data_IF_998306058233
#
_entry.id   IF_998306058233
#
_cell.length_a   1.000
_cell.length_b   1.000
_cell.length_c   1.000
_cell.angle_alpha   90.00
_cell.angle_beta   90.00
_cell.angle_gamma   90.00
#
_symmetry.space_group_name_H-M   'P 1'
#
loop_
_entity.id
_entity.type
_entity.pdbx_description
1 polymer ?
#
# COMPACT_ATOMS: atom_id res chain seq x y z
N UNK A 1 -14.78 -40.53 7.49
CA UNK A 1 -13.33 -40.16 7.90
C UNK A 1 -13.16 -38.89 7.58
N UNK A 2 -12.96 -38.76 6.14
CA UNK A 2 -12.56 -36.89 5.42
C UNK A 2 -13.44 -36.41 5.62
N UNK A 3 -14.78 -36.29 6.07
CA UNK A 3 -15.33 -35.28 6.15
C UNK A 3 -15.48 -34.85 7.85
N UNK A 4 -15.23 -35.58 8.39
CA UNK A 4 -14.58 -34.70 10.15
C UNK A 4 -13.53 -33.95 10.01
N UNK A 5 -12.13 -34.49 9.32
CA UNK A 5 -11.36 -33.74 9.05
C UNK A 5 -11.50 -32.57 8.40
N UNK A 6 -11.90 -32.14 7.61
CA UNK A 6 -12.43 -31.10 6.79
C UNK A 6 -12.91 -30.04 7.84
N UNK A 7 -14.21 -30.39 8.67
CA UNK A 7 -15.08 -29.76 9.46
C UNK A 7 -14.05 -28.74 10.77
N UNK A 8 -12.85 -29.86 11.13
CA UNK A 8 -12.02 -29.58 12.27
C UNK A 8 -11.00 -28.82 11.27
N UNK A 9 -10.86 -28.77 10.29
CA UNK A 9 -9.87 -27.92 9.69
C UNK A 9 -10.50 -26.54 9.64
N UNK A 10 -11.33 -26.65 9.39
CA UNK A 10 -12.42 -25.17 8.45
C UNK A 10 -12.77 -24.33 9.91
N UNK A 11 -12.99 -25.27 11.16
CA UNK A 11 -13.24 -24.21 12.35
C UNK A 11 -11.91 -23.43 13.33
N UNK A 12 -10.89 -24.03 12.96
CA UNK A 12 -9.32 -23.29 13.11
C UNK A 12 -9.17 -22.37 12.29
N UNK A 13 -9.33 -22.43 10.93
CA UNK A 13 -8.57 -21.52 10.13
C UNK A 13 -9.28 -20.22 10.00
N UNK A 14 -10.58 -20.33 10.34
CA UNK A 14 -11.47 -18.78 10.15
C UNK A 14 -11.11 -17.62 11.53
N UNK A 15 -10.18 -18.24 12.51
CA UNK A 15 -9.87 -17.29 13.75
C UNK A 15 -8.54 -16.67 13.11
N UNK A 16 -7.80 -17.46 12.67
CA UNK A 16 -6.33 -17.27 11.80
C UNK A 16 -6.18 -16.49 11.12
N UNK A 17 -7.20 -16.49 10.06
CA UNK A 17 -7.34 -15.75 9.11
C UNK A 17 -8.28 -14.14 9.53
N UNK A 18 -9.08 -14.10 10.11
CA UNK A 18 -9.21 -13.31 10.70
C UNK A 18 -8.22 -12.29 11.49
N UNK A 19 -6.93 -12.94 12.47
CA UNK A 19 -6.18 -12.22 12.80
C UNK A 19 -4.90 -11.53 12.38
N UNK A 20 -5.10 -12.19 10.91
CA UNK A 20 -3.98 -11.71 9.91
C UNK A 20 -4.62 -10.10 9.58
N UNK A 21 -5.82 -10.15 9.02
CA UNK A 21 -6.37 -9.45 8.31
C UNK A 21 -6.43 -8.21 9.74
N UNK A 22 -6.74 -8.38 10.31
CA UNK A 22 -6.59 -6.96 11.35
C UNK A 22 -5.49 -6.24 11.60
N UNK A 23 -4.11 -7.63 11.86
CA UNK A 23 -2.43 -7.25 11.96
C UNK A 23 -2.57 -6.04 10.52
N UNK A 24 -3.35 -6.65 8.77
CA UNK A 24 -3.21 -6.01 7.88
C UNK A 24 -3.76 -4.44 8.26
N UNK A 25 -4.84 -4.51 7.98
CA UNK A 25 -5.28 -3.23 8.57
C UNK A 25 -5.08 -2.23 9.49
N UNK A 26 -4.08 -2.93 10.55
CA UNK A 26 -3.85 -1.57 11.82
C UNK A 26 -2.67 -1.67 11.04
N UNK A 27 -1.89 -2.13 10.46
CA UNK A 27 -0.50 -1.65 9.67
C UNK A 27 -1.04 -0.46 8.40
N UNK A 28 -1.83 -0.63 7.59
CA UNK A 28 -2.05 -0.18 6.82
C UNK A 28 -2.69 1.14 7.54
N UNK A 29 -3.38 2.04 8.34
CA UNK A 29 -3.88 2.82 8.98
C UNK A 29 -2.91 3.34 10.14
N UNK A 30 -1.85 2.56 10.39
CA UNK A 30 -0.44 3.01 11.33
C UNK A 30 0.04 4.14 10.22
N UNK A 31 0.65 3.24 8.84
CA UNK A 31 1.47 3.98 8.05
C UNK A 31 0.68 5.00 7.38
N UNK A 32 -0.33 5.31 6.93
CA UNK A 32 -1.48 6.30 6.69
C UNK A 32 -1.02 7.76 7.06
N UNK A 33 -1.32 7.31 8.72
CA UNK A 33 -1.65 8.72 10.07
C UNK A 33 0.36 9.19 9.86
N UNK A 34 0.99 8.00 9.51
CA UNK A 34 2.37 8.84 9.93
C UNK A 34 2.44 9.65 8.82
N UNK A 35 2.18 9.04 7.56
CA UNK A 35 2.20 10.03 6.10
C UNK A 35 1.66 10.74 6.62
N UNK A 36 0.17 11.18 6.98
CA UNK A 36 -0.39 12.31 7.08
C UNK A 36 0.02 13.10 8.01
N UNK A 37 0.47 13.28 9.00
CA UNK A 37 1.21 13.41 10.23
C UNK A 37 2.92 14.07 9.67
N UNK A 38 3.15 13.48 9.08
CA UNK A 38 4.65 13.89 8.37
C UNK A 38 4.38 14.71 7.38
N UNK A 39 3.76 14.78 6.76
CA UNK A 39 3.03 15.86 5.43
C UNK A 39 2.06 17.18 5.75
N UNK A 40 0.64 16.94 6.25
CA UNK A 40 0.16 17.56 7.16
C UNK A 40 0.68 19.37 7.77
N UNK A 41 1.26 18.73 8.88
CA UNK A 41 2.43 19.31 9.65
C UNK A 41 2.87 20.20 8.92
N UNK A 42 3.55 19.88 7.93
CA UNK A 42 4.57 20.93 7.52
C UNK A 42 4.23 21.97 6.45
N UNK A 43 2.97 21.19 5.88
CA UNK A 43 2.11 22.02 4.92
C UNK A 43 0.78 23.32 5.54
N UNK A 44 0.74 23.05 6.89
CA UNK A 44 -0.18 23.71 7.72
C UNK A 44 0.76 25.03 8.02
N UNK A 45 2.10 24.32 8.99
CA UNK A 45 3.36 25.59 9.36
C UNK A 45 3.60 26.74 8.35
N UNK A 46 3.84 25.71 6.85
CA UNK A 46 4.46 26.75 5.73
C UNK A 46 3.41 27.79 5.50
N UNK A 47 1.77 26.95 5.23
CA UNK A 47 0.83 28.24 4.65
C UNK A 47 0.29 29.15 6.03
N UNK A 48 0.91 28.98 7.14
CA UNK A 48 -0.23 29.80 8.58
C UNK A 48 1.39 30.97 8.11
N UNK A 49 2.61 30.69 8.23
CA UNK A 49 3.71 31.56 8.06
C UNK A 49 3.51 32.11 6.87
N UNK A 50 3.37 31.73 6.01
CA UNK A 50 3.20 32.46 4.82
C UNK A 50 1.99 33.89 4.95
N UNK A 51 0.85 34.01 5.22
CA UNK A 51 -0.02 34.34 5.82
C UNK A 51 -0.13 35.21 6.63
N UNK A 52 1.26 35.01 7.77
CA UNK A 52 1.64 35.97 9.22
C UNK A 52 2.57 37.16 8.22
N UNK A 53 3.51 36.72 7.29
CA UNK A 53 4.44 37.15 6.60
C UNK A 53 3.88 37.67 5.49
N UNK A 54 2.81 37.96 4.85
CA UNK A 54 2.42 38.36 3.59
C UNK A 54 2.52 39.99 3.80
N UNK A 55 2.60 40.49 4.87
CA UNK A 55 2.59 42.17 5.03
C UNK A 55 4.20 42.45 5.40
N UNK A 56 5.20 41.67 5.31
CA UNK A 56 6.43 41.62 5.92
C UNK A 56 6.89 42.48 4.45
N UNK A 57 7.54 43.55 4.14
CA UNK A 57 8.44 44.18 3.87
C UNK A 57 9.50 43.86 3.35
N UNK A 58 10.05 42.60 3.50
CA UNK A 58 10.96 42.10 2.90
C UNK A 58 10.80 40.91 2.09
N UNK A 59 11.16 41.56 0.64
CA UNK A 59 11.10 40.62 -0.31
C UNK A 59 11.75 39.46 -0.42
N UNK A 60 12.63 39.46 0.15
CA UNK A 60 14.00 37.98 0.21
C UNK A 60 13.56 37.17 0.92
N UNK A 61 12.58 37.45 2.33
CA UNK A 61 11.85 36.74 3.22
C UNK A 61 10.86 36.12 3.01
N UNK A 62 10.28 36.57 2.07
CA UNK A 62 8.42 36.58 1.61
C UNK A 62 9.08 35.46 0.41
N UNK A 63 10.25 35.47 0.00
CA UNK A 63 10.56 34.10 -1.64
C UNK A 63 10.96 33.07 -0.88
N UNK A 64 11.54 33.17 -0.08
CA UNK A 64 12.13 31.57 0.83
C UNK A 64 10.77 31.36 1.31
N UNK A 65 9.66 32.16 2.09
CA UNK A 65 8.59 31.49 2.76
C UNK A 65 7.29 30.62 1.37
N UNK A 66 7.54 31.39 0.69
CA UNK A 66 6.76 31.15 -0.87
C UNK A 66 7.10 30.04 -1.17
N UNK A 67 8.42 29.46 -1.68
CA UNK A 67 9.63 28.37 -2.05
C UNK A 67 9.41 27.27 -1.38
N UNK A 68 9.18 27.50 -0.32
CA UNK A 68 9.29 26.49 1.02
C UNK A 68 7.66 26.13 1.25
N UNK A 69 6.44 26.60 1.20
CA UNK A 69 5.02 26.74 0.52
C UNK A 69 4.91 25.79 -0.57
N UNK A 70 5.87 26.27 -1.71
CA UNK A 70 5.42 25.13 -2.97
C UNK A 70 5.89 24.08 -2.70
N UNK A 71 7.24 23.77 -2.16
CA UNK A 71 7.62 22.73 -1.85
C UNK A 71 7.46 21.44 -1.00
N UNK A 72 6.85 22.16 0.27
CA UNK A 72 5.49 21.17 1.05
C UNK A 72 4.39 21.06 0.51
N UNK A 73 3.82 21.85 -0.49
CA UNK A 73 2.65 21.62 -1.35
C UNK A 73 2.61 20.23 -2.40
N UNK A 74 4.15 20.15 -3.11
CA UNK A 74 4.29 19.35 -4.04
C UNK A 74 4.43 17.88 -2.68
N UNK A 75 4.92 17.30 -1.90
CA UNK A 75 5.32 16.79 -0.64
C UNK A 75 3.73 16.82 -0.50
N UNK A 76 3.01 17.44 -0.14
CA UNK A 76 1.41 16.95 0.40
C UNK A 76 0.74 16.41 -1.17
N UNK A 77 0.84 16.62 -2.16
CA UNK A 77 0.24 16.04 -3.61
C UNK A 77 0.51 15.17 -3.47
N UNK A 78 2.39 14.45 -3.49
CA UNK A 78 2.31 13.05 -3.49
C UNK A 78 1.89 12.51 -2.38
N UNK A 79 1.43 13.21 -0.77
CA UNK A 79 1.10 11.74 -0.16
C UNK A 79 -0.29 11.40 -1.04
N UNK A 80 -0.92 12.32 -1.31
CA UNK A 80 -2.31 11.63 -2.08
C UNK A 80 -2.21 10.44 -2.90
N UNK A 81 -1.35 9.97 -3.40
CA UNK A 81 -0.50 8.98 -4.02
C UNK A 81 -0.55 7.71 -3.08
N UNK A 82 -0.20 8.10 -1.65
CA UNK A 82 0.60 7.16 -0.79
C UNK A 82 -0.37 6.07 -0.35
N UNK A 83 -1.95 6.44 -0.15
CA UNK A 83 -2.86 5.12 -0.26
C UNK A 83 -2.96 3.87 -1.13
N UNK A 84 -2.59 3.94 -2.53
CA UNK A 84 -2.10 2.99 -3.31
C UNK A 84 -1.21 2.61 -3.18
N UNK A 85 0.14 3.09 -2.62
CA UNK A 85 1.52 2.62 -2.47
C UNK A 85 1.46 1.41 -1.20
N UNK A 86 0.81 2.12 -0.28
CA UNK A 86 0.76 0.74 0.87
C UNK A 86 -0.41 0.00 0.62
N UNK A 87 -1.53 -0.04 -0.20
CA UNK A 87 -1.80 -1.09 -0.52
C UNK A 87 -1.49 -2.41 -1.40
N UNK A 88 -0.42 -1.48 -2.18
CA UNK A 88 0.09 -2.22 -3.12
C UNK A 88 1.17 -3.25 -2.50
N UNK A 89 1.72 -2.06 -1.33
CA UNK A 89 3.07 -2.90 -0.22
C UNK A 89 2.21 -3.80 0.46
N UNK A 90 1.26 -3.75 1.25
CA UNK A 90 0.94 -4.33 2.54
C UNK A 90 -0.44 -5.80 1.81
N UNK A 91 -1.08 -5.34 1.37
CA UNK A 91 -2.03 -6.25 0.87
C UNK A 91 -1.23 -8.10 0.10
N UNK A 92 -1.47 -8.80 0.84
CA UNK A 92 -0.53 -9.84 0.75
C UNK A 92 -1.50 -10.71 -0.06
N UNK A 93 -3.17 -10.37 -0.22
CA UNK A 93 -3.72 -11.19 -1.24
C UNK A 93 -3.59 -10.69 -2.56
N UNK A 94 -3.15 -9.49 -2.66
CA UNK A 94 -2.73 -9.11 -3.98
C UNK A 94 -1.33 -9.80 -4.86
N UNK A 95 -0.32 -9.74 -3.58
CA UNK A 95 0.89 -10.48 -3.94
C UNK A 95 0.44 -11.45 -4.17
N UNK A 96 -0.38 -12.43 -3.58
CA UNK A 96 -0.67 -13.96 -3.90
C UNK A 96 -1.23 -14.16 -5.56
N UNK A 97 -2.10 -13.18 -5.60
CA UNK A 97 -2.73 -13.60 -6.68
C UNK A 97 -2.17 -13.20 -7.84
N UNK A 98 -0.96 -12.20 -7.95
CA UNK A 98 0.06 -12.04 -8.62
C UNK A 98 0.85 -13.34 -8.57
N UNK A 99 1.50 -14.08 -7.65
CA UNK A 99 2.29 -15.16 -7.90
C UNK A 99 1.28 -16.64 -8.16
N UNK A 100 0.14 -16.32 -7.94
CA UNK A 100 -0.72 -17.40 -8.14
C UNK A 100 -0.92 -17.48 -9.68
N UNK A 101 -1.36 -16.31 -10.21
CA UNK A 101 -0.92 -16.29 -11.73
C UNK A 101 0.28 -16.91 -12.59
N UNK A 102 1.12 -16.63 -12.27
CA UNK A 102 2.12 -17.27 -12.16
C UNK A 102 2.55 -19.18 -12.54
N UNK A 103 1.65 -19.37 -11.57
CA UNK A 103 1.72 -20.63 -10.85
C UNK A 103 0.79 -21.24 -12.05
N UNK A 104 -0.03 -20.69 -12.42
CA UNK A 104 -1.22 -21.34 -13.21
C UNK A 104 -1.03 -21.57 -14.70
N UNK A 105 0.48 -20.43 -14.87
CA UNK A 105 1.38 -20.56 -16.88
C UNK A 105 2.12 -21.65 -16.30
N UNK A 106 2.79 -22.36 -15.03
CA UNK A 106 3.94 -23.36 -15.11
C UNK A 106 3.09 -24.72 -15.12
N UNK A 107 1.82 -24.97 -14.67
CA UNK A 107 1.03 -25.89 -14.85
C UNK A 107 0.43 -25.86 -16.18
N UNK A 108 0.21 -25.60 -17.15
CA UNK A 108 0.07 -25.21 -17.84
C UNK A 108 1.12 -25.56 -19.12
N UNK A 109 2.16 -25.43 -18.95
CA UNK A 109 3.53 -25.61 -19.47
C UNK A 109 3.61 -26.98 -19.29
N UNK A 110 3.72 -27.52 -18.03
CA UNK A 110 4.00 -28.49 -17.92
C UNK A 110 3.11 -30.01 -18.33
N UNK A 111 1.61 -29.74 -18.32
CA UNK A 111 1.01 -30.40 -19.15
C UNK A 111 0.50 -30.36 -20.14
N UNK A 112 1.34 -29.35 -21.01
CA UNK A 112 1.33 -29.31 -22.51
C UNK A 112 2.29 -30.39 -23.01
N UNK A 113 3.82 -30.36 -22.31
CA UNK A 113 4.69 -31.04 -22.18
C UNK A 113 4.65 -32.27 -22.10
N UNK A 114 3.87 -32.56 -21.11
CA UNK A 114 3.25 -34.59 -20.68
C UNK A 114 2.38 -34.46 -21.83
N UNK A 115 1.37 -34.37 -22.33
CA UNK A 115 0.79 -34.14 -23.80
C UNK A 115 1.41 -34.58 -24.82
N UNK A 116 2.31 -33.57 -24.93
CA UNK A 116 3.32 -33.92 -26.00
C UNK A 116 4.37 -34.76 -26.02
N UNK A 117 4.74 -35.18 -25.04
CA UNK A 117 5.39 -36.65 -24.83
C UNK A 117 4.41 -38.59 -24.78
N UNK A 118 3.38 -37.92 -24.51
CA UNK A 118 2.22 -39.04 -24.50
C UNK A 118 1.93 -39.14 -26.27
N UNK A 119 1.88 -38.00 -26.79
CA UNK A 119 1.63 -37.94 -28.35
C UNK A 119 2.61 -38.99 -29.33
N UNK A 120 4.01 -38.90 -28.70
CA UNK A 120 5.19 -39.26 -29.71
C UNK A 120 5.33 -40.35 -29.79
N UNK A 121 4.78 -41.47 -28.42
CA UNK A 121 4.87 -42.74 -28.58
C UNK A 121 3.92 -43.23 -29.22
#
# INVERSE_FOLDING_TARGET
MAYYNARYLTHRTVPLIRHELDKQLTVMVLVQVLINFSTVLPFSTANMLKKITATSSDPIFQAKISFAASVTLSFYYLSCASPFYTYICVSQRFRQQLNSGNHDKRLTTNLLINILFDVVK
#
